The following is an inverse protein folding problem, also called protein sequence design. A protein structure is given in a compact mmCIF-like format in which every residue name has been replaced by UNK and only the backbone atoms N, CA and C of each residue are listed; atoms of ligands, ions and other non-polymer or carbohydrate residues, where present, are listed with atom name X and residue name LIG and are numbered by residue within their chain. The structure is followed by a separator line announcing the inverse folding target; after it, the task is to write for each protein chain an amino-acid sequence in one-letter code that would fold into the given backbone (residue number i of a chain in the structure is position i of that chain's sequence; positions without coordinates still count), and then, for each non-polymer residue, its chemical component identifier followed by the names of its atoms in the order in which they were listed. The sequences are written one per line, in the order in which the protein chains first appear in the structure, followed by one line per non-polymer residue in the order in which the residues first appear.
data_IF_829656765475
#
_entry.id   IF_829656765475
#
_cell.length_a   1.000
_cell.length_b   1.000
_cell.length_c   1.000
_cell.angle_alpha   90.00
_cell.angle_beta   90.00
_cell.angle_gamma   90.00
#
_symmetry.space_group_name_H-M   'P 1'
#
loop_
_entity.id
_entity.type
_entity.pdbx_description
1 polymer ?
#
# COMPACT_ATOMS: atom_id res chain seq x y z
N UNK A 1 -19.67 2.27 1.58
CA UNK A 1 -19.32 2.55 3.12
C UNK A 1 -18.04 3.32 3.61
N UNK A 2 -17.84 4.27 3.99
CA UNK A 2 -16.60 5.14 4.40
C UNK A 2 -16.32 4.11 5.86
N UNK A 3 -15.89 3.87 6.02
CA UNK A 3 -15.05 2.96 7.52
C UNK A 3 -14.34 4.16 8.31
N UNK A 4 -14.96 3.93 9.96
CA UNK A 4 -14.83 5.09 10.70
C UNK A 4 -13.41 4.35 11.34
N UNK A 5 -12.66 5.47 11.83
CA UNK A 5 -11.23 5.30 12.29
C UNK A 5 -10.47 4.88 13.43
N UNK A 6 -11.90 4.02 14.12
CA UNK A 6 -11.24 3.43 15.96
C UNK A 6 -11.52 2.15 15.66
N UNK A 7 -12.00 1.35 15.36
CA UNK A 7 -12.23 -0.02 15.00
C UNK A 7 -11.03 -0.91 15.37
N UNK A 8 -11.03 -1.62 16.68
CA UNK A 8 -9.94 -2.88 16.77
C UNK A 8 -9.96 -3.87 15.25
N UNK A 9 -8.18 -4.05 14.90
CA UNK A 9 -8.07 -4.81 14.30
C UNK A 9 -8.76 -6.23 13.87
N UNK A 10 -10.22 -5.76 12.89
CA UNK A 10 -10.09 -6.70 12.40
C UNK A 10 -9.75 -7.95 11.23
N UNK A 11 -9.93 -8.87 11.57
CA UNK A 11 -9.13 -9.69 10.57
C UNK A 11 -9.65 -9.66 9.06
N UNK A 12 -8.84 -8.26 8.48
CA UNK A 12 -9.13 -8.18 6.83
C UNK A 12 -9.31 -9.18 5.99
N UNK A 13 -9.86 -9.74 5.27
CA UNK A 13 -9.87 -10.44 4.45
C UNK A 13 -9.54 -9.64 2.82
N UNK A 14 -8.09 -9.53 1.78
CA UNK A 14 -8.01 -9.02 1.13
C UNK A 14 -8.36 -9.51 0.29
N UNK A 15 -9.35 -9.55 -0.81
CA UNK A 15 -9.48 -9.95 -2.29
C UNK A 15 -8.02 -9.70 -3.24
N UNK A 16 -8.18 -9.63 -4.41
CA UNK A 16 -7.02 -9.06 -5.88
C UNK A 16 -7.62 -7.80 -6.12
N UNK A 17 -9.31 -7.29 -5.85
CA UNK A 17 -9.49 -6.13 -5.96
C UNK A 17 -9.29 -5.26 -4.80
N UNK A 18 -8.73 -5.35 -3.71
CA UNK A 18 -8.69 -4.68 -3.01
C UNK A 18 -6.86 -4.20 -2.29
N UNK A 19 -6.66 -5.28 -3.37
CA UNK A 19 -5.22 -5.18 -3.68
C UNK A 19 -4.70 -4.04 -4.22
N UNK A 20 -3.77 -3.06 -4.06
CA UNK A 20 -3.28 -2.31 -5.37
C UNK A 20 -1.92 -1.92 -5.12
N UNK A 21 -1.49 -1.33 -6.56
CA UNK A 21 0.52 -0.82 -6.37
C UNK A 21 0.51 0.56 -5.83
N UNK A 22 -0.72 0.89 -5.42
CA UNK A 22 -0.99 2.42 -4.84
C UNK A 22 -1.02 2.41 -3.79
N UNK A 23 -0.52 3.09 -2.88
CA UNK A 23 -0.57 2.86 -1.41
C UNK A 23 -1.09 4.61 -0.33
N UNK A 24 -1.98 4.68 0.59
CA UNK A 24 -2.41 5.86 0.79
C UNK A 24 -1.58 5.44 2.25
N UNK A 25 -0.80 6.41 2.69
CA UNK A 25 0.24 6.64 4.51
C UNK A 25 -0.19 7.61 5.06
N UNK A 26 -1.47 7.79 5.95
CA UNK A 26 -1.54 8.11 7.35
C UNK A 26 -0.75 8.60 7.91
N UNK A 27 -0.65 9.71 8.98
CA UNK A 27 0.07 9.53 10.49
C UNK A 27 1.33 10.05 10.22
N UNK A 28 1.61 10.36 8.79
CA UNK A 28 3.19 10.85 8.62
C UNK A 28 3.29 12.52 9.16
N UNK A 29 4.19 12.09 10.40
CA UNK A 29 4.75 13.67 10.92
C UNK A 29 4.90 14.70 10.22
N UNK A 30 4.28 16.13 10.00
CA UNK A 30 4.31 16.94 9.54
C UNK A 30 5.78 17.88 9.87
N UNK A 31 6.84 17.23 9.14
CA UNK A 31 8.02 18.01 9.96
C UNK A 31 8.66 17.79 8.43
N UNK A 32 8.12 17.78 7.50
CA UNK A 32 9.03 17.74 6.10
C UNK A 32 9.78 16.28 5.85
N UNK A 33 9.48 15.04 6.65
CA UNK A 33 9.96 13.99 6.03
C UNK A 33 9.82 13.45 4.73
N UNK A 34 9.29 13.71 3.88
CA UNK A 34 8.56 12.85 2.85
C UNK A 34 9.50 12.08 2.14
N UNK A 35 11.10 12.95 2.10
CA UNK A 35 12.55 12.09 1.40
C UNK A 35 12.57 10.90 2.75
N UNK A 36 12.53 11.18 3.69
CA UNK A 36 12.69 9.97 4.53
C UNK A 36 11.65 8.50 4.03
N UNK A 37 10.36 9.16 3.97
CA UNK A 37 9.45 8.38 3.99
C UNK A 37 9.67 7.90 2.74
N UNK A 38 9.48 8.22 1.75
CA UNK A 38 9.69 7.68 -0.08
C UNK A 38 11.47 6.87 0.56
N UNK A 39 12.33 6.68 0.99
CA UNK A 39 13.65 6.03 1.13
C UNK A 39 12.96 4.78 2.08
N UNK A 40 12.36 5.05 2.83
CA UNK A 40 11.68 4.08 3.97
C UNK A 40 11.21 2.79 3.07
N UNK A 41 10.17 3.47 2.18
CA UNK A 41 9.34 2.75 1.31
C UNK A 41 9.78 1.68 -0.17
N UNK A 42 11.07 2.52 -0.38
CA UNK A 42 11.35 2.41 -1.32
C UNK A 42 12.53 1.15 -0.72
N UNK A 43 13.08 0.93 0.02
CA UNK A 43 13.68 -0.66 0.61
C UNK A 43 13.01 -1.75 0.66
N UNK A 44 11.41 -1.62 0.06
CA UNK A 44 10.49 -2.53 -0.32
C UNK A 44 11.06 -2.84 -1.73
N UNK A 45 10.72 -1.85 -2.54
CA UNK A 45 10.76 -2.16 -4.03
C UNK A 45 11.00 -0.64 -4.58
N UNK A 46 11.02 -0.45 -5.97
CA UNK A 46 10.99 0.69 -6.67
C UNK A 46 9.73 1.41 -6.63
N UNK A 47 9.98 2.51 -5.79
CA UNK A 47 8.48 3.40 -5.73
C UNK A 47 8.87 4.67 -7.26
N UNK A 48 7.87 4.73 -7.71
CA UNK A 48 7.65 5.50 -9.17
C UNK A 48 7.66 6.47 -9.28
N UNK A 49 6.70 7.01 -7.82
CA UNK A 49 6.08 8.32 -7.10
C UNK A 49 5.75 8.42 -5.76
N UNK A 50 6.10 9.46 -5.15
CA UNK A 50 5.54 9.68 -3.96
C UNK A 50 5.38 11.26 -3.62
N UNK A 51 3.88 11.47 -3.35
CA UNK A 51 3.83 13.09 -2.81
C UNK A 51 2.64 13.04 -1.81
N UNK A 52 2.70 14.17 -1.11
CA UNK A 52 1.55 14.39 -0.23
C UNK A 52 0.57 14.45 -0.85
N UNK A 53 -0.57 14.27 0.09
CA UNK A 53 -2.02 14.66 -0.84
C UNK A 53 -2.30 15.60 0.28
N UNK A 54 -2.28 16.81 -0.25
CA UNK A 54 -2.60 18.17 1.04
C UNK A 54 -4.25 18.33 0.71
N UNK A 55 -5.21 17.82 0.37
CA UNK A 55 -6.56 17.80 0.11
C UNK A 55 -7.22 16.67 0.73
N UNK A 56 -6.41 15.82 1.45
CA UNK A 56 -7.04 14.86 2.54
C UNK A 56 -7.10 15.72 4.15
N UNK A 57 -8.27 15.24 4.73
CA UNK A 57 -8.06 16.02 6.13
C UNK A 57 -7.12 14.63 6.69
N UNK A 58 -6.54 15.47 7.43
CA UNK A 58 -5.59 15.11 7.91
C UNK A 58 -5.51 15.95 9.49
N UNK A 59 -5.19 14.12 10.67
CA UNK A 59 -4.93 15.25 12.02
C UNK A 59 -4.19 15.99 12.21
N UNK A 60 -4.11 16.92 13.32
CA UNK A 60 -3.26 18.28 13.44
C UNK A 60 -1.63 17.49 13.26
N UNK A 61 -0.89 18.35 12.88
CA UNK A 61 0.72 17.78 13.02
C UNK A 61 1.37 16.34 12.06
N UNK A 62 -0.27 15.88 11.27
CA UNK A 62 0.51 14.87 10.20
C UNK A 62 0.18 15.07 8.89
N UNK A 63 0.76 14.70 8.54
CA UNK A 63 0.31 14.49 6.47
C UNK A 63 0.08 13.50 5.97
N UNK A 64 -0.65 13.28 4.59
CA UNK A 64 -1.17 12.00 4.06
C UNK A 64 -0.27 11.82 2.96
N UNK A 65 0.39 10.96 2.65
CA UNK A 65 1.32 10.58 1.61
C UNK A 65 0.21 9.16 0.70
N UNK A 66 0.80 9.85 -0.92
CA UNK A 66 0.13 8.52 -1.85
C UNK A 66 1.85 8.35 -2.16
N UNK A 67 1.76 7.22 -2.76
CA UNK A 67 3.09 6.21 -2.78
C UNK A 67 2.65 5.54 -3.77
N UNK A 68 3.10 5.31 -5.01
CA UNK A 68 3.01 4.18 -6.18
C UNK A 68 4.56 3.18 -6.45
N UNK A 69 3.77 2.32 -6.07
CA UNK A 69 5.02 0.92 -6.68
C UNK A 69 5.45 0.92 -7.75
N UNK A 70 6.32 0.14 -8.80
CA UNK A 70 6.27 -0.32 -9.71
C UNK A 70 5.48 -1.30 -10.08
N UNK A 71 5.89 -2.27 -8.89
CA UNK A 71 5.40 -4.25 -9.15
C UNK A 71 4.26 -3.63 -8.01
N UNK A 72 3.13 -4.74 -8.01
CA UNK A 72 2.49 -5.15 -6.71
C UNK A 72 2.80 -6.12 -6.02
N UNK A 73 3.76 -6.81 -6.12
CA UNK A 73 3.84 -7.43 -5.04
C UNK A 73 5.15 -6.58 -4.41
N UNK A 74 5.68 -5.73 -4.76
CA UNK A 74 6.28 -4.50 -3.91
C UNK A 74 5.42 -3.68 -3.04
N UNK A 75 4.26 -3.37 -3.42
CA UNK A 75 3.67 -2.43 -2.28
C UNK A 75 2.70 -3.40 -1.37
N UNK A 76 2.24 -4.83 -1.87
CA UNK A 76 1.84 -5.83 -0.79
C UNK A 76 2.70 -6.35 0.24
N UNK A 77 4.11 -6.37 -0.16
CA UNK A 77 4.73 -6.54 0.72
C UNK A 77 5.14 -5.62 1.43
N UNK A 78 5.29 -4.00 1.55
CA UNK A 78 5.19 -2.56 1.58
C UNK A 78 4.42 -2.69 2.70
N UNK A 79 2.94 -2.88 2.38
CA UNK A 79 1.55 -2.32 3.03
C UNK A 79 2.03 -3.67 4.55
N UNK A 80 2.29 -4.61 4.34
CA UNK A 80 2.36 -5.97 5.33
C UNK A 80 3.13 -5.61 6.28
N UNK A 81 4.35 -4.65 5.94
CA UNK A 81 5.59 -4.45 6.66
C UNK A 81 5.57 -3.24 7.53
N UNK A 82 5.10 -2.21 6.91
CA UNK A 82 4.57 -0.62 7.59
C UNK A 82 3.46 -0.49 8.10
N UNK A 83 2.55 -1.09 7.47
CA UNK A 83 1.33 -0.63 9.02
C UNK A 83 1.74 -0.70 10.13
N UNK A 84 1.14 0.10 10.42
CA UNK A 84 1.40 -0.07 12.05
C UNK A 84 3.00 0.38 12.34
N UNK A 85 3.83 0.71 11.38
CA UNK A 85 5.22 1.00 11.61
C UNK A 85 5.69 2.21 12.20
N UNK A 86 6.48 2.08 13.45
CA UNK A 86 6.69 3.05 14.12
C UNK A 86 7.85 4.37 13.02
N UNK A 87 7.41 5.46 12.77
CA UNK A 87 7.78 6.19 11.87
C UNK A 87 8.20 7.61 11.99
N UNK A 88 9.28 8.17 12.90
CA UNK A 88 9.53 9.33 13.62
C UNK A 88 8.63 9.37 14.89
N UNK A 89 8.39 8.40 15.16
CA UNK A 89 7.39 8.93 16.71
C UNK A 89 5.58 8.53 16.62
N UNK A 90 5.66 8.38 15.55
CA UNK A 90 4.10 8.09 14.72
C UNK A 90 4.15 6.82 14.50
N UNK A 91 3.29 6.18 14.23
CA UNK A 91 2.49 5.02 13.90
C UNK A 91 1.65 4.90 12.58
N UNK A 92 2.70 5.13 11.41
CA UNK A 92 2.09 4.23 10.16
C UNK A 92 0.88 3.96 10.01
N UNK A 93 -0.32 4.56 8.98
CA UNK A 93 -1.66 3.80 8.72
C UNK A 93 -1.38 3.90 7.37
N UNK A 94 -1.15 2.43 6.52
CA UNK A 94 -1.00 2.03 5.38
C UNK A 94 -2.09 1.14 4.69
N UNK A 95 -2.86 2.09 3.91
CA UNK A 95 -4.00 1.91 3.32
C UNK A 95 -3.84 1.68 1.54
N UNK A 96 -4.04 0.08 0.95
CA UNK A 96 -4.29 0.55 -0.73
C UNK A 96 -5.03 1.08 -0.88
N UNK A 97 -5.05 1.71 -2.09
CA UNK A 97 -5.93 2.78 -3.06
C UNK A 97 -6.36 2.48 -4.39
N UNK A 98 -6.86 0.80 -4.42
CA UNK A 98 -7.34 0.61 -5.98
C UNK A 98 -8.17 1.56 -6.67
N UNK A 99 -8.57 2.80 -5.88
CA UNK A 99 -9.60 4.09 -6.78
C UNK A 99 -8.64 4.48 -7.87
N UNK A 100 -7.11 4.58 -7.60
CA UNK A 100 -5.91 5.46 -8.36
C UNK A 100 -5.87 4.39 -9.79
N UNK A 101 -6.22 3.09 -9.70
CA UNK A 101 -5.43 1.69 -10.53
C UNK A 101 -6.03 2.31 -12.21
N UNK A 102 -5.42 2.41 -12.69
CA UNK A 102 -5.51 2.58 -14.46
C UNK A 102 -5.98 0.75 -15.22
N UNK A 103 -6.56 1.27 -15.98
CA UNK A 103 -6.82 0.10 -16.96
C UNK A 103 -6.20 -0.90 -16.83
N UNK A 104 -4.87 -0.35 -17.50
CA UNK A 104 -3.47 -1.43 -17.23
C UNK A 104 -3.37 -1.58 -16.71
N UNK A 105 -3.14 -0.80 -15.10
CA UNK A 105 -3.11 -1.78 -14.34
C UNK A 105 -3.88 -2.50 -13.55
N UNK A 106 -4.90 -2.59 -13.72
CA UNK A 106 -6.01 -3.28 -13.15
C UNK A 106 -5.89 -4.77 -14.24
N UNK A 107 -5.49 -4.75 -15.34
CA UNK A 107 -5.28 -5.72 -16.19
C UNK A 107 -3.98 -6.49 -15.91
N UNK A 108 -3.15 -5.84 -15.59
CA UNK A 108 -1.23 -6.35 -14.85
C UNK A 108 -1.70 -7.18 -13.85
N UNK A 109 -2.53 -6.58 -12.84
CA UNK A 109 -2.91 -7.42 -11.65
C UNK A 109 -3.78 -8.52 -11.06
N UNK A 110 -4.70 -8.55 -12.46
CA UNK A 110 -5.44 -9.69 -12.80
C UNK A 110 -4.45 -10.72 -13.87
N UNK A 111 -3.85 -10.28 -14.44
CA UNK A 111 -3.09 -10.97 -15.38
C UNK A 111 -1.74 -11.86 -14.28
N UNK A 112 -1.21 -11.16 -13.46
CA UNK A 112 -0.43 -11.27 -12.31
C UNK A 112 -0.47 -12.28 -11.51
N UNK A 113 -2.01 -12.50 -10.74
CA UNK A 113 -2.46 -12.88 -10.33
C UNK A 113 -2.98 -14.71 -10.64
N UNK A 114 -3.38 -14.68 -12.36
CA UNK A 114 -3.69 -15.96 -12.86
C UNK A 114 -2.47 -16.42 -12.92
N UNK A 115 -1.07 -16.00 -13.39
CA UNK A 115 0.19 -16.23 -13.70
C UNK A 115 0.73 -16.95 -12.05
N UNK A 116 0.11 -16.34 -10.88
CA UNK A 116 0.80 -17.14 -9.49
C UNK A 116 -0.28 -18.34 -9.25
N UNK A 117 -1.47 -18.45 -9.57
CA UNK A 117 -2.25 -19.65 -9.48
C UNK A 117 -1.86 -20.45 -10.12
N UNK A 118 -1.68 -20.36 -11.18
CA UNK A 118 -1.13 -21.53 -12.16
C UNK A 118 0.38 -22.03 -11.65
N UNK A 119 0.34 -20.73 -11.48
CA UNK A 119 2.34 -21.08 -11.14
C UNK A 119 2.05 -22.35 -9.40
N UNK A 120 1.28 -22.20 -8.61
CA UNK A 120 0.82 -23.12 -7.65
C UNK A 120 -0.18 -24.11 -7.66
N UNK A 121 -0.66 -24.26 -8.84
CA UNK A 121 -1.47 -25.20 -9.18
C UNK A 121 -0.22 -26.69 -9.38
N UNK A 122 0.20 -25.84 -10.42
CA UNK A 122 1.47 -26.89 -11.54
C UNK A 122 2.40 -27.21 -10.36
N UNK A 123 2.87 -26.85 -9.42
CA UNK A 123 3.43 -27.00 -8.13
C UNK A 123 2.56 -28.75 -7.50
N UNK A 124 1.56 -28.30 -7.26
CA UNK A 124 0.70 -29.57 -6.43
C UNK A 124 0.95 -30.72 -7.47
N UNK A 125 0.61 -30.48 -8.79
CA UNK A 125 0.47 -31.89 -9.74
C UNK A 125 2.16 -32.58 -9.94
N UNK A 126 3.26 -32.20 -9.35
CA UNK A 126 4.38 -32.68 -9.66
C UNK A 126 5.06 -33.38 -8.65
N UNK A 127 4.03 -33.84 -7.86
CA UNK A 127 4.44 -34.90 -6.72
C UNK A 127 4.34 -36.68 -7.44
#
# INVERSE_FOLDING_TARGET
MPRYKDDSPAIRVYTVCDESRYLIVRNVPSLGCGDDLKQLFSSYGEVEECKPMDAEDCEPFTDVYWIKFRLFSNARFAKRKLDDFVFLGNRLQVSYAPQFETLSDTKDKLEGRRREVLARLNRKFRV
#
